data_IF_226733119387
#
_entry.id   IF_226733119387
#
_cell.length_a   1.000
_cell.length_b   1.000
_cell.length_c   1.000
_cell.angle_alpha   90.00
_cell.angle_beta   90.00
_cell.angle_gamma   90.00
#
_symmetry.space_group_name_H-M   'P 1'
#
loop_
_entity.id
_entity.type
_entity.pdbx_description
1 polymer ?
#
# COMPACT_ATOMS: atom_id res chain seq x y z
N UNK A 1 19.94 -13.03 12.76
CA UNK A 1 19.56 -12.52 13.62
C UNK A 1 18.74 -12.49 14.55
N UNK A 2 17.25 -12.34 14.59
CA UNK A 2 16.50 -12.73 15.01
C UNK A 2 16.28 -14.39 16.17
N UNK A 3 16.67 -15.12 14.92
CA UNK A 3 16.85 -16.71 15.75
C UNK A 3 17.91 -16.87 16.68
N UNK A 4 18.89 -16.01 16.33
CA UNK A 4 20.35 -16.22 17.30
C UNK A 4 19.47 -15.98 18.68
N UNK A 5 18.55 -14.90 18.93
CA UNK A 5 18.08 -14.26 19.93
C UNK A 5 16.63 -14.56 20.06
N UNK A 6 16.35 -16.10 20.30
CA UNK A 6 14.95 -16.65 20.90
C UNK A 6 13.94 -17.21 19.75
N UNK A 7 13.89 -16.05 18.40
CA UNK A 7 12.41 -16.41 17.73
C UNK A 7 13.30 -18.02 16.97
N UNK A 8 11.63 -17.99 16.52
CA UNK A 8 11.23 -19.61 16.10
C UNK A 8 11.15 -19.44 14.02
N UNK A 9 11.29 -19.52 13.19
CA UNK A 9 10.93 -19.60 11.87
C UNK A 9 10.77 -20.59 11.46
N UNK A 10 9.31 -20.63 10.96
CA UNK A 10 8.61 -21.54 10.12
C UNK A 10 8.30 -20.63 8.45
N UNK A 11 8.61 -21.73 7.37
CA UNK A 11 8.56 -21.21 6.35
C UNK A 11 6.74 -21.20 5.96
N UNK A 12 6.31 -20.16 5.42
CA UNK A 12 4.88 -19.92 4.83
C UNK A 12 4.81 -19.53 3.51
N UNK A 13 3.27 -19.89 2.81
CA UNK A 13 3.40 -19.62 1.36
C UNK A 13 1.85 -19.15 1.44
N UNK A 14 2.27 -17.52 0.89
CA UNK A 14 0.90 -16.82 0.60
C UNK A 14 0.77 -16.93 -0.99
N UNK A 15 -0.34 -17.50 -1.42
CA UNK A 15 -0.20 -17.82 -2.98
C UNK A 15 -1.05 -17.08 -3.86
N UNK A 16 -1.60 -16.72 -3.08
CA UNK A 16 -2.52 -15.34 -3.39
C UNK A 16 -2.27 -14.18 -3.51
N UNK A 17 -1.19 -13.99 -3.06
CA UNK A 17 -0.61 -12.80 -2.67
C UNK A 17 -0.20 -12.18 -4.44
N UNK A 18 -0.07 -13.33 -5.63
CA UNK A 18 0.60 -12.52 -6.46
C UNK A 18 -0.56 -11.67 -7.12
N UNK A 19 -1.99 -11.96 -6.79
CA UNK A 19 -3.16 -11.36 -7.14
C UNK A 19 -3.37 -9.90 -6.63
N UNK A 20 -2.75 -9.66 -5.53
CA UNK A 20 -2.94 -8.30 -5.09
C UNK A 20 -2.81 -7.39 -5.66
N UNK A 21 -2.07 -7.39 -6.45
CA UNK A 21 -1.97 -5.81 -7.11
C UNK A 21 -3.41 -5.49 -7.97
N UNK A 22 -3.59 -6.83 -8.63
CA UNK A 22 -4.48 -6.58 -9.83
C UNK A 22 -5.86 -6.25 -8.89
N UNK A 23 -5.97 -6.58 -7.45
CA UNK A 23 -7.25 -6.75 -7.06
C UNK A 23 -6.75 -5.48 -6.55
N UNK A 24 -6.29 -4.73 -6.07
CA UNK A 24 -6.07 -3.54 -5.46
C UNK A 24 -6.53 -2.72 -6.15
N UNK A 25 -5.74 -2.91 -7.77
CA UNK A 25 -6.15 -1.62 -8.79
C UNK A 25 -7.58 -1.50 -9.30
N UNK A 26 -8.53 -2.62 -8.94
CA UNK A 26 -9.58 -2.83 -9.05
C UNK A 26 -10.43 -1.89 -7.86
N UNK A 27 -10.63 -2.38 -6.26
CA UNK A 27 -11.25 -1.87 -5.17
C UNK A 27 -10.41 -0.87 -4.87
N UNK A 28 -9.03 -0.75 -4.92
CA UNK A 28 -8.84 0.82 -4.05
C UNK A 28 -9.35 2.43 -5.21
N UNK A 29 -9.30 2.25 -6.74
CA UNK A 29 -9.90 3.32 -7.37
C UNK A 29 -11.03 3.40 -7.47
N UNK A 30 -11.60 2.18 -7.05
CA UNK A 30 -13.74 2.67 -7.07
C UNK A 30 -14.17 2.66 -5.72
N UNK A 31 -13.30 2.65 -4.64
CA UNK A 31 -13.29 3.60 -3.13
C UNK A 31 -12.78 4.74 -3.26
N UNK A 32 -11.83 5.15 -3.96
CA UNK A 32 -11.36 6.44 -4.12
C UNK A 32 -12.48 6.79 -5.25
N UNK A 33 -12.80 6.63 -6.40
CA UNK A 33 -13.75 7.67 -7.10
C UNK A 33 -15.57 7.56 -6.19
N UNK A 34 -15.68 6.79 -5.11
CA UNK A 34 -16.90 7.24 -4.40
C UNK A 34 -16.20 8.20 -3.51
N UNK A 35 -15.59 7.72 -2.51
CA UNK A 35 -14.71 8.82 -1.49
C UNK A 35 -14.56 10.36 -1.84
N UNK A 36 -14.40 10.27 -3.04
CA UNK A 36 -13.66 11.73 -3.83
C UNK A 36 -15.02 12.19 -4.10
N UNK A 37 -15.63 12.04 -4.78
CA UNK A 37 -16.90 12.59 -4.87
C UNK A 37 -17.19 14.36 -4.27
N UNK A 38 -17.44 13.67 -2.83
CA UNK A 38 -17.26 14.44 -2.24
C UNK A 38 -16.69 15.55 -1.73
N UNK A 39 -15.58 15.73 -2.93
CA UNK A 39 -14.57 17.48 -2.71
C UNK A 39 -15.20 17.94 -4.12
N UNK A 40 -16.38 18.80 -3.92
CA UNK A 40 -16.90 19.52 -5.44
C UNK A 40 -17.09 21.13 -5.09
N UNK A 41 -15.98 21.33 -4.15
CA UNK A 41 -15.80 23.17 -4.11
C UNK A 41 -16.27 23.77 -3.30
N UNK A 42 -17.82 23.10 -2.75
CA UNK A 42 -18.69 24.02 -2.27
C UNK A 42 -18.80 23.20 -0.69
N UNK A 43 -18.48 21.69 -0.50
CA UNK A 43 -18.21 20.85 1.02
C UNK A 43 -17.00 20.99 1.23
N UNK A 44 -16.22 20.42 0.33
CA UNK A 44 -14.91 20.39 1.29
C UNK A 44 -13.85 20.28 -0.17
N UNK A 45 -12.65 20.64 0.13
CA UNK A 45 -11.48 20.50 -1.14
C UNK A 45 -11.58 22.19 -1.43
N UNK A 46 -11.03 22.35 -2.38
CA UNK A 46 -10.01 23.65 -3.55
C UNK A 46 -11.78 23.72 -4.29
N UNK A 47 -12.12 24.93 -4.25
CA UNK A 47 -12.94 26.12 -5.04
C UNK A 47 -12.24 27.12 -5.91
N UNK A 48 -12.84 26.59 -6.94
CA UNK A 48 -12.10 27.67 -8.14
C UNK A 48 -12.59 28.82 -7.92
N UNK A 49 -12.04 29.95 -8.62
CA UNK A 49 -12.81 31.08 -8.82
C UNK A 49 -12.80 31.54 -9.85
N UNK A 50 -13.62 32.76 -10.56
CA UNK A 50 -14.57 32.84 -11.68
C UNK A 50 -15.24 31.58 -12.01
N UNK A 51 -15.91 31.46 -11.50
CA UNK A 51 -16.91 30.27 -12.16
C UNK A 51 -18.02 30.93 -12.94
N UNK A 52 -18.85 30.32 -13.43
CA UNK A 52 -20.08 30.77 -14.59
C UNK A 52 -21.28 30.75 -13.67
N UNK A 53 -21.15 28.89 -13.73
CA UNK A 53 -22.14 28.41 -12.77
C UNK A 53 -21.81 27.41 -11.71
N UNK A 54 -23.17 26.78 -11.56
CA UNK A 54 -22.34 25.71 -10.39
C UNK A 54 -21.91 24.39 -11.32
N UNK A 55 -22.37 24.41 -12.50
CA UNK A 55 -21.45 22.77 -13.26
C UNK A 55 -20.21 23.43 -13.44
N UNK A 56 -20.11 24.64 -14.05
CA UNK A 56 -18.83 25.32 -14.03
C UNK A 56 -17.74 25.20 -12.86
N UNK A 57 -18.22 25.21 -11.32
CA UNK A 57 -17.92 25.19 -10.27
C UNK A 57 -17.03 23.80 -9.84
N UNK A 58 -18.04 23.21 -9.91
CA UNK A 58 -18.18 21.64 -9.96
C UNK A 58 -16.72 21.68 -11.19
N UNK A 59 -17.15 21.20 -12.16
CA UNK A 59 -15.75 20.96 -13.23
C UNK A 59 -14.45 21.30 -12.94
N UNK A 60 -14.08 23.15 -12.36
CA UNK A 60 -13.26 23.75 -12.48
C UNK A 60 -12.55 23.23 -11.03
N UNK A 61 -13.25 23.42 -9.88
CA UNK A 61 -12.80 22.79 -8.38
C UNK A 61 -11.78 21.23 -8.37
N UNK A 62 -12.42 20.61 -9.00
CA UNK A 62 -12.70 18.90 -9.52
C UNK A 62 -11.00 19.08 -10.60
N UNK A 63 -10.78 19.70 -11.66
CA UNK A 63 -10.38 19.79 -12.46
C UNK A 63 -8.31 20.25 -11.78
N UNK A 64 -8.74 21.39 -11.07
CA UNK A 64 -7.63 21.96 -10.29
C UNK A 64 -7.40 21.49 -9.34
N UNK A 65 -8.20 20.89 -8.49
CA UNK A 65 -7.61 20.67 -6.85
C UNK A 65 -7.42 19.32 -6.70
N UNK A 66 -7.66 18.24 -7.87
CA UNK A 66 -7.11 16.61 -8.18
C UNK A 66 -5.74 16.45 -8.77
N UNK A 67 -5.05 16.12 -8.21
CA UNK A 67 -3.41 15.83 -9.09
C UNK A 67 -3.70 14.57 -10.37
N UNK A 68 -3.31 14.23 -11.07
CA UNK A 68 -3.17 13.58 -12.48
C UNK A 68 -3.68 11.90 -12.34
N UNK A 69 -2.88 11.61 -11.36
CA UNK A 69 -2.64 10.11 -10.83
C UNK A 69 -4.59 9.62 -9.92
N UNK A 70 -4.86 11.01 -9.23
CA UNK A 70 -5.83 10.82 -8.75
C UNK A 70 -7.24 10.79 -9.98
N UNK A 71 -6.83 11.89 -10.28
CA UNK A 71 -8.02 12.06 -11.81
C UNK A 71 -8.13 10.33 -12.52
N UNK A 72 -7.00 9.70 -12.70
CA UNK A 72 -6.72 8.82 -13.19
C UNK A 72 -7.36 7.66 -12.48
N UNK A 73 -7.47 7.48 -10.92
CA UNK A 73 -7.56 6.57 -9.78
C UNK A 73 -9.21 6.57 -10.23
N UNK A 74 -9.94 8.13 -10.28
CA UNK A 74 -11.37 8.38 -10.03
C UNK A 74 -12.11 7.57 -11.58
N UNK A 75 -11.53 7.93 -12.26
CA UNK A 75 -11.52 7.73 -13.48
C UNK A 75 -11.71 6.01 -13.78
N UNK A 76 -10.88 5.06 -13.62
CA UNK A 76 -10.65 3.99 -13.52
C UNK A 76 -11.68 3.25 -12.33
N UNK A 77 -11.88 4.07 -11.39
CA UNK A 77 -13.06 3.66 -10.38
C UNK A 77 -14.09 3.65 -10.50
N UNK A 78 -14.80 5.14 -11.39
CA UNK A 78 -15.98 4.86 -12.38
C UNK A 78 -16.23 4.01 -13.16
N UNK A 79 -15.31 3.88 -13.91
CA UNK A 79 -15.36 2.30 -14.74
C UNK A 79 -16.10 0.83 -14.24
N UNK A 80 -15.12 1.06 -13.17
CA UNK A 80 -15.07 -0.50 -12.57
C UNK A 80 -16.25 -0.19 -12.10
N UNK A 81 -16.78 0.47 -11.55
CA UNK A 81 -18.24 0.40 -10.67
C UNK A 81 -19.62 0.88 -11.79
N UNK A 82 -19.40 1.13 -13.10
CA UNK A 82 -20.74 0.71 -14.05
C UNK A 82 -21.04 -0.50 -14.00
N UNK A 83 -22.48 -0.27 -14.89
CA UNK A 83 -22.94 -1.01 -15.15
C UNK A 83 -21.82 -1.98 -16.32
N UNK A 84 -22.53 -3.58 -16.30
CA UNK A 84 -21.68 -4.30 -17.03
C UNK A 84 -20.38 -4.82 -16.21
N UNK A 85 -19.66 -3.60 -15.76
CA UNK A 85 -18.55 -4.35 -15.26
C UNK A 85 -17.97 -4.32 -14.02
N UNK A 86 -19.31 -4.04 -12.89
CA UNK A 86 -19.47 -4.41 -11.85
C UNK A 86 -18.60 -5.45 -11.36
N UNK A 87 -19.60 -6.27 -12.15
CA UNK A 87 -19.41 -7.87 -11.40
C UNK A 87 -18.07 -8.49 -12.35
N UNK A 88 -17.60 -8.22 -13.18
CA UNK A 88 -16.12 -8.42 -13.86
C UNK A 88 -15.37 -8.39 -13.17
N UNK A 89 -15.61 -6.88 -12.56
CA UNK A 89 -14.08 -6.30 -12.08
C UNK A 89 -14.31 -6.02 -10.21
N UNK A 90 -14.98 -5.38 -9.98
CA UNK A 90 -15.00 -4.82 -8.35
C UNK A 90 -15.72 -6.20 -8.03
N UNK A 91 -16.69 -6.79 -8.17
CA UNK A 91 -17.23 -8.03 -6.96
C UNK A 91 -15.91 -9.27 -7.31
N UNK A 92 -15.36 -9.38 -8.31
CA UNK A 92 -14.07 -10.28 -8.43
C UNK A 92 -12.84 -10.07 -7.82
N UNK A 93 -12.48 -8.35 -7.86
CA UNK A 93 -12.00 -7.84 -6.94
C UNK A 93 -11.74 -8.25 -5.40
N UNK A 94 -13.24 -8.33 -4.93
CA UNK A 94 -13.08 -8.15 -3.43
C UNK A 94 -13.49 -10.13 -2.83
N UNK A 95 -13.83 -10.87 -3.98
CA UNK A 95 -14.02 -12.10 -3.64
C UNK A 95 -12.09 -12.41 -3.98
N UNK A 96 -11.00 -12.33 -4.73
CA UNK A 96 -9.72 -12.37 -4.63
C UNK A 96 -9.05 -11.63 -3.31
N UNK A 97 -9.44 -10.30 -2.62
CA UNK A 97 -9.35 -9.82 -1.46
C UNK A 97 -9.96 -10.90 -0.04
N UNK A 98 -10.80 -11.43 -0.34
CA UNK A 98 -11.25 -12.27 0.65
C UNK A 98 -10.75 -13.45 0.69
N UNK A 99 -9.87 -14.11 -0.46
CA UNK A 99 -8.83 -15.17 -0.24
C UNK A 99 -7.71 -14.81 0.11
N UNK A 100 -7.57 -13.81 -0.54
CA UNK A 100 -6.18 -13.00 0.27
C UNK A 100 -5.90 -13.22 1.82
N UNK A 101 -7.18 -12.60 2.26
CA UNK A 101 -7.39 -12.40 3.75
C UNK A 101 -7.17 -13.56 4.14
N UNK A 102 -8.17 -14.86 3.98
CA UNK A 102 -8.36 -15.75 4.32
C UNK A 102 -6.44 -16.89 4.39
N UNK A 103 -5.60 -16.67 3.45
CA UNK A 103 -4.50 -17.08 3.35
C UNK A 103 -3.85 -16.61 4.63
N UNK A 104 -3.78 -15.39 4.51
CA UNK A 104 -3.06 -14.31 6.41
C UNK A 104 -3.68 -14.95 7.69
N UNK A 105 -5.18 -15.75 7.60
CA UNK A 105 -5.79 -15.99 9.06
C UNK A 105 -5.70 -17.84 9.01
N UNK A 106 -5.44 -18.45 7.80
CA UNK A 106 -4.74 -19.55 8.14
C UNK A 106 -3.03 -19.70 8.06
N UNK A 107 -1.97 -18.70 7.85
CA UNK A 107 -0.76 -18.66 8.47
C UNK A 107 -1.18 -18.26 9.81
N UNK A 108 -1.88 -17.74 10.05
CA UNK A 108 -1.79 -17.10 11.78
C UNK A 108 -1.95 -18.02 13.12
N UNK A 109 -2.66 -18.96 12.52
CA UNK A 109 -2.81 -20.12 13.24
C UNK A 109 -1.21 -20.85 14.14
N UNK A 110 -0.66 -20.85 12.78
CA UNK A 110 0.59 -21.67 12.87
C UNK A 110 1.77 -20.46 13.29
N UNK A 111 1.81 -19.22 13.07
CA UNK A 111 2.62 -18.19 13.40
C UNK A 111 2.32 -16.70 14.35
N UNK A 112 2.90 -16.58 15.02
CA UNK A 112 2.54 -15.05 15.98
C UNK A 112 2.69 -13.86 15.10
N UNK A 113 3.89 -13.87 14.27
CA UNK A 113 4.48 -12.74 13.00
C UNK A 113 4.81 -13.29 11.88
N UNK A 114 4.48 -12.32 10.74
CA UNK A 114 4.66 -12.72 9.52
C UNK A 114 6.02 -12.05 8.76
N UNK A 115 7.52 -12.31 8.90
CA UNK A 115 8.46 -11.48 8.17
C UNK A 115 8.55 -11.45 6.59
N UNK A 116 8.50 -10.48 5.75
CA UNK A 116 9.31 -10.13 4.66
C UNK A 116 9.64 -8.99 4.48
N UNK A 117 10.14 -8.52 2.44
CA UNK A 117 10.62 -8.01 2.24
C UNK A 117 9.92 -6.55 2.41
N UNK A 118 9.79 -5.22 2.82
CA UNK A 118 8.76 -4.07 2.25
C UNK A 118 8.92 -3.98 1.01
N UNK A 119 10.08 -3.73 0.24
CA UNK A 119 10.01 -3.70 -1.39
C UNK A 119 10.66 -4.45 -2.25
N UNK A 120 10.65 -5.15 -3.41
CA UNK A 120 11.01 -6.15 -4.14
C UNK A 120 12.92 -5.89 -4.30
N UNK A 121 12.99 -4.42 -4.22
CA UNK A 121 14.13 -3.59 -4.39
C UNK A 121 14.76 -2.77 -3.15
N UNK A 122 15.88 -1.69 -3.35
CA UNK A 122 15.69 -1.10 -3.08
C UNK A 122 14.89 0.18 -3.91
N UNK A 123 16.00 1.73 -3.01
CA UNK A 123 15.20 3.12 -3.70
C UNK A 123 15.69 3.12 -5.62
N UNK A 124 14.80 3.66 -6.46
CA UNK A 124 15.21 3.90 -7.70
C UNK A 124 15.48 5.00 -7.49
N UNK A 125 16.06 5.50 -8.95
CA UNK A 125 16.50 6.88 -9.41
C UNK A 125 15.28 7.87 -9.72
N UNK A 126 15.17 9.45 -9.17
CA UNK A 126 14.26 10.18 -9.61
C UNK A 126 14.02 10.06 -10.55
N UNK A 127 12.32 9.95 -11.14
CA UNK A 127 12.22 9.93 -12.99
C UNK A 127 12.38 8.90 -13.28
N UNK A 128 12.57 7.60 -12.46
CA UNK A 128 13.10 6.29 -13.53
C UNK A 128 12.11 5.47 -13.87
N UNK A 129 10.52 5.17 -12.90
CA UNK A 129 9.43 4.99 -13.78
C UNK A 129 8.06 5.65 -13.36
N UNK A 130 8.41 6.83 -14.28
CA UNK A 130 7.20 7.50 -14.65
C UNK A 130 6.53 7.24 -15.51
N UNK A 131 6.96 6.47 -16.56
CA UNK A 131 6.97 6.04 -17.89
C UNK A 131 6.58 4.96 -17.96
N UNK A 132 6.24 4.24 -16.99
CA UNK A 132 5.88 2.87 -16.50
C UNK A 132 5.18 2.38 -15.38
N UNK A 133 4.09 2.66 -15.38
CA UNK A 133 2.84 2.63 -14.38
C UNK A 133 2.45 0.96 -14.07
N UNK A 134 3.25 0.21 -14.71
CA UNK A 134 2.69 -1.35 -14.02
C UNK A 134 4.38 -1.30 -13.08
N UNK A 135 5.25 -1.15 -13.86
CA UNK A 135 6.59 -0.87 -12.96
C UNK A 135 6.67 -0.43 -11.34
N UNK A 136 5.90 0.58 -11.64
CA UNK A 136 5.95 1.72 -10.42
C UNK A 136 4.39 0.98 -9.38
N UNK A 137 3.26 0.01 -10.29
CA UNK A 137 2.90 -0.64 -9.00
C UNK A 137 2.90 -2.23 -8.44
N UNK A 138 3.92 -2.63 -9.67
CA UNK A 138 4.77 -3.37 -9.24
C UNK A 138 5.32 -3.52 -7.69
N UNK A 139 6.24 -2.27 -7.42
CA UNK A 139 6.97 -1.93 -6.38
C UNK A 139 6.41 -2.14 -4.88
N UNK A 140 5.02 -2.18 -5.36
CA UNK A 140 4.17 -2.60 -3.75
C UNK A 140 3.64 -3.79 -3.65
N UNK A 141 4.11 -4.67 -4.69
CA UNK A 141 3.76 -6.17 -4.55
C UNK A 141 3.55 -6.61 -3.37
N UNK A 142 4.62 -6.89 -2.15
CA UNK A 142 4.87 -7.18 -0.93
C UNK A 142 3.98 -6.44 0.18
N UNK A 143 3.48 -5.47 -0.51
CA UNK A 143 2.63 -4.22 0.82
C UNK A 143 1.18 -4.48 0.42
N UNK A 144 0.54 -4.68 -0.85
CA UNK A 144 -0.44 -5.00 -1.12
C UNK A 144 -1.82 -5.44 -0.74
N UNK A 145 -1.16 -6.77 -0.28
CA UNK A 145 -2.04 -8.02 0.29
C UNK A 145 -2.08 -7.87 1.72
N UNK A 146 -1.09 -6.95 2.44
CA UNK A 146 -1.50 -6.72 3.82
C UNK A 146 -2.62 -5.92 4.29
N UNK A 147 -2.70 -5.03 3.13
CA UNK A 147 -3.29 -3.72 2.86
C UNK A 147 -4.68 -4.44 2.61
N UNK A 148 -4.68 -5.29 1.79
CA UNK A 148 -6.34 -6.25 1.17
C UNK A 148 -7.03 -6.86 2.65
N UNK A 149 -6.21 -7.33 3.12
CA UNK A 149 -6.35 -8.30 4.39
C UNK A 149 -6.60 -7.67 5.37
N UNK A 150 -6.45 -6.24 5.59
CA UNK A 150 -7.03 -5.46 6.68
C UNK A 150 -5.64 -5.52 7.84
N UNK A 151 -4.37 -6.12 7.70
CA UNK A 151 -4.14 -6.20 8.56
C UNK A 151 -2.98 -4.93 9.12
N UNK A 152 -2.49 -4.72 10.45
CA UNK A 152 -1.41 -4.44 10.92
C UNK A 152 -0.11 -4.50 9.98
N UNK A 153 0.38 -3.70 9.96
CA UNK A 153 2.14 -3.79 9.24
C UNK A 153 3.10 -2.77 9.74
N UNK A 154 4.75 -2.75 10.32
CA UNK A 154 5.36 -1.97 10.62
C UNK A 154 6.25 -2.25 9.08
N UNK A 155 7.36 -1.21 8.82
CA UNK A 155 8.12 -1.63 7.83
C UNK A 155 9.98 -1.33 8.68
N UNK A 156 11.18 -1.61 8.91
CA UNK A 156 12.21 -1.02 9.99
C UNK A 156 13.50 -1.05 8.66
N UNK A 157 14.01 -0.27 8.94
CA UNK A 157 15.79 -0.61 8.00
C UNK A 157 16.43 -2.10 8.74
N UNK A 158 16.65 -3.08 7.90
CA UNK A 158 17.04 -4.72 8.19
C UNK A 158 18.33 -4.64 7.48
N UNK A 159 19.11 -3.66 6.83
CA UNK A 159 20.40 -3.52 6.28
C UNK A 159 20.16 -2.45 5.20
N UNK A 160 21.22 -2.90 4.20
CA UNK A 160 21.74 -1.66 2.82
C UNK A 160 22.18 -2.57 1.93
N UNK A 161 21.86 -2.12 0.79
CA UNK A 161 22.02 -2.98 -1.05
C UNK A 161 22.98 -1.70 -1.52
N UNK A 162 23.84 -1.72 -1.81
CA UNK A 162 24.42 -0.65 -2.91
C UNK A 162 24.25 1.02 -1.83
N UNK A 163 24.83 0.76 -0.69
CA UNK A 163 24.62 2.02 0.04
C UNK A 163 23.30 2.62 0.05
N UNK A 164 21.95 1.66 -0.31
CA UNK A 164 21.09 2.11 -0.11
C UNK A 164 19.72 1.45 1.35
N UNK A 165 18.94 1.88 2.04
CA UNK A 165 18.53 1.14 2.97
C UNK A 165 17.68 0.14 2.54
N UNK A 166 17.33 -1.19 3.11
CA UNK A 166 15.92 -2.26 2.62
C UNK A 166 15.70 -2.02 3.63
N UNK A 167 14.19 -2.47 3.68
CA UNK A 167 13.12 -2.44 5.08
C UNK A 167 12.70 -4.16 5.14
N UNK A 168 12.47 -4.30 6.44
CA UNK A 168 12.21 -5.39 6.76
C UNK A 168 10.68 -5.09 7.00
N UNK A 169 10.11 -6.12 6.16
CA UNK A 169 8.33 -5.79 6.97
C UNK A 169 7.74 -6.85 7.72
N UNK A 170 7.34 -6.32 9.10
CA UNK A 170 6.63 -7.28 10.07
C UNK A 170 5.05 -7.11 9.89
N UNK A 171 4.37 -8.29 9.84
CA UNK A 171 2.49 -8.15 9.94
C UNK A 171 2.61 -9.20 10.85
N UNK A 172 1.76 -8.52 11.57
CA UNK A 172 0.75 -9.16 12.86
C UNK A 172 -0.63 -9.41 12.64
N UNK A 173 -1.17 -9.79 13.17
CA UNK A 173 -3.11 -10.34 13.21
C UNK A 173 -3.14 -9.55 13.43
N UNK A 174 -4.92 -8.93 13.30
CA UNK A 174 -6.12 -8.04 13.52
C UNK A 174 -5.17 -7.79 14.93
N UNK A 175 -5.56 -6.43 15.41
CA UNK A 175 -5.38 -5.53 16.78
C UNK A 175 -4.20 -6.25 17.32
N UNK A 176 -2.74 -6.86 16.94
CA UNK A 176 -1.55 -7.33 17.41
C UNK A 176 -0.86 -6.64 17.24
N UNK A 177 -0.89 -4.74 17.31
CA UNK A 177 0.18 -4.26 16.75
C UNK A 177 1.21 -3.85 18.00
N UNK A 178 0.74 -4.45 19.03
CA UNK A 178 1.97 -4.44 20.51
C UNK A 178 2.87 -5.35 20.42
N UNK A 179 2.15 -6.52 19.27
CA UNK A 179 3.42 -7.79 19.30
C UNK A 179 4.17 -7.14 18.11
N UNK A 180 3.92 -6.65 17.10
CA UNK A 180 4.82 -5.44 15.97
C UNK A 180 5.82 -4.75 16.69
N UNK A 181 5.32 -4.25 17.45
CA UNK A 181 6.01 -2.88 18.31
C UNK A 181 7.40 -3.36 19.05
N UNK A 182 6.49 -4.92 19.65
CA UNK A 182 7.94 -5.49 20.98
C UNK A 182 8.63 -5.88 20.16
N UNK A 183 8.28 -6.91 18.58
CA UNK A 183 9.60 -7.12 18.24
C UNK A 183 10.61 -6.67 17.28
N UNK A 184 9.61 -5.28 16.75
CA UNK A 184 10.43 -4.33 16.31
C UNK A 184 11.20 -3.53 16.97
N UNK A 185 10.95 -3.04 18.29
CA UNK A 185 12.13 -2.50 19.57
C UNK A 185 12.90 -4.01 20.14
N UNK A 186 12.97 -5.20 20.38
CA UNK A 186 13.87 -5.81 20.27
C UNK A 186 14.74 -6.55 19.17
N UNK A 187 14.59 -6.19 17.89
CA UNK A 187 15.32 -6.01 16.68
C UNK A 187 16.41 -4.80 16.76
N UNK A 188 15.78 -3.55 17.27
CA UNK A 188 16.90 -2.15 17.15
C UNK A 188 17.81 -2.09 18.29
N UNK A 189 16.89 -2.67 19.49
CA UNK A 189 18.15 -3.33 20.47
C UNK A 189 19.51 -4.26 20.21
N UNK A 190 19.00 -4.96 19.07
CA UNK A 190 20.23 -6.22 19.24
C UNK A 190 20.60 -5.42 17.75
N UNK A 191 20.12 -4.39 16.79
CA UNK A 191 21.10 -4.04 15.29
C UNK A 191 21.15 -2.61 15.40
N UNK A 192 21.69 -1.91 14.52
CA UNK A 192 22.16 -0.51 14.93
C UNK A 192 21.51 0.32 13.49
N UNK A 193 20.49 -0.79 12.38
CA UNK A 193 20.72 0.15 11.19
C UNK A 193 19.63 1.22 11.04
N UNK A 194 18.42 1.08 12.37
CA UNK A 194 17.90 2.54 12.47
C UNK A 194 18.81 3.84 13.01
N UNK A 195 19.78 3.16 13.20
CA UNK A 195 20.43 4.98 14.38
C UNK A 195 21.32 5.44 12.72
N UNK A 196 21.69 4.71 11.56
CA UNK A 196 22.31 4.95 10.57
C UNK A 196 21.44 6.46 9.50
N UNK A 197 22.09 7.69 9.31
CA UNK A 197 21.53 8.65 8.66
C UNK A 197 22.32 8.53 7.19
N UNK A 198 21.24 9.38 6.38
CA UNK A 198 21.92 9.43 5.15
C UNK A 198 22.83 10.57 5.26
N UNK A 199 24.41 10.30 4.44
CA UNK A 199 24.79 11.82 3.98
C UNK A 199 24.38 12.36 3.28
N UNK A 200 23.88 13.54 3.77
CA UNK A 200 23.41 14.80 2.84
C UNK A 200 24.38 15.82 2.50
N UNK A 201 24.64 16.09 1.38
CA UNK A 201 25.67 17.08 0.85
C UNK A 201 25.30 18.65 0.92
N UNK A 202 26.29 18.22 2.08
CA UNK A 202 26.56 19.51 2.86
C UNK A 202 27.24 19.19 3.93
N UNK A 203 26.93 17.86 4.74
CA UNK A 203 27.87 17.70 5.75
C UNK A 203 29.35 17.24 5.62
#
# INVERSE_FOLDING_TARGET
VLEKNGCKFKKISLKSSKLGVSAYQAVAPAECSSNLSRFDGVRFGHRADNTKNIDDLYKKSRSEGFGQEVKRRILIGTYALSAGYYDAYYLKAQKIRKVISNEFAEAFKEVDLILGPTAPDNAFKIGAKVNDPIAMYLSDVFTVSTNLAGLPAMSLPMGFKNHLPLGLQIIGNHFDEAKILSLAHHYQKITDWHTKKPKLSGD
#
